data_IF_353993221371
#
_entry.id   IF_353993221371
#
_cell.length_a   1.000
_cell.length_b   1.000
_cell.length_c   1.000
_cell.angle_alpha   90.00
_cell.angle_beta   90.00
_cell.angle_gamma   90.00
#
_symmetry.space_group_name_H-M   'P 1'
#
loop_
_entity.id
_entity.type
_entity.pdbx_description
1 polymer ?
#
# COMPACT_ATOMS: atom_id res chain seq x y z
N UNK A 1 -37.27 58.32 43.35
CA UNK A 1 -37.61 57.11 43.44
C UNK A 1 -37.38 56.62 41.88
N UNK A 2 -36.00 56.44 41.92
CA UNK A 2 -35.82 56.22 40.79
C UNK A 2 -35.27 54.28 39.70
N UNK A 3 -36.40 54.17 39.03
CA UNK A 3 -36.09 52.47 38.71
C UNK A 3 -35.28 52.31 37.66
N UNK A 4 -34.07 51.98 37.71
CA UNK A 4 -33.23 51.70 37.03
C UNK A 4 -33.61 50.02 36.34
N UNK A 5 -34.21 49.96 35.41
CA UNK A 5 -34.22 48.65 34.23
C UNK A 5 -32.61 48.36 34.04
N UNK A 6 -31.77 47.04 34.03
CA UNK A 6 -30.84 46.59 33.20
C UNK A 6 -31.55 45.80 32.43
N UNK A 7 -30.76 46.24 31.18
CA UNK A 7 -31.18 45.68 29.94
C UNK A 7 -29.56 44.43 29.75
N UNK A 8 -29.74 43.02 29.88
CA UNK A 8 -29.25 42.34 29.43
C UNK A 8 -28.83 41.91 28.32
N UNK A 9 -27.76 42.07 27.26
CA UNK A 9 -27.72 42.17 26.11
C UNK A 9 -26.98 41.09 26.54
N UNK A 10 -27.59 39.80 25.83
CA UNK A 10 -27.12 38.57 25.62
C UNK A 10 -26.16 38.75 24.10
N UNK A 11 -24.98 38.06 24.49
CA UNK A 11 -23.73 38.21 23.51
C UNK A 11 -23.80 36.77 23.44
N UNK A 12 -24.26 36.25 22.17
CA UNK A 12 -24.17 34.64 21.26
C UNK A 12 -22.61 34.78 20.55
N UNK A 13 -22.28 34.22 21.47
CA UNK A 13 -20.69 33.70 20.68
C UNK A 13 -20.82 32.46 19.64
N UNK A 14 -21.20 32.72 18.60
CA UNK A 14 -20.99 32.02 17.58
C UNK A 14 -19.82 30.69 17.58
N UNK A 15 -19.67 29.65 17.97
CA UNK A 15 -18.34 28.80 17.88
C UNK A 15 -18.39 28.52 16.48
N UNK A 16 -17.65 29.19 15.65
CA UNK A 16 -17.03 28.25 14.58
C UNK A 16 -16.34 26.84 14.70
N UNK A 17 -17.11 25.44 15.02
CA UNK A 17 -16.38 24.45 14.74
C UNK A 17 -15.78 24.44 13.50
N UNK A 18 -14.77 24.55 13.42
CA UNK A 18 -14.05 24.12 12.18
C UNK A 18 -14.00 22.26 12.18
N UNK A 19 -15.03 21.64 11.71
CA UNK A 19 -14.33 20.16 11.37
C UNK A 19 -13.19 19.92 10.53
N UNK A 20 -12.71 19.53 10.44
CA UNK A 20 -11.12 19.14 10.03
C UNK A 20 -12.00 17.75 9.85
N UNK A 21 -11.96 17.21 8.21
CA UNK A 21 -12.20 16.18 7.49
C UNK A 21 -10.92 16.10 7.55
N UNK A 22 -10.76 14.36 8.78
CA UNK A 22 -9.60 13.48 7.96
C UNK A 22 -10.42 13.18 6.58
N UNK A 23 -9.62 13.19 5.77
CA UNK A 23 -9.96 12.72 4.74
C UNK A 23 -9.10 11.17 4.77
N UNK A 24 -9.75 10.18 5.61
CA UNK A 24 -9.20 8.94 5.40
C UNK A 24 -9.23 8.11 3.89
N UNK A 25 -8.27 7.50 3.62
CA UNK A 25 -7.82 7.02 2.26
C UNK A 25 -9.00 6.19 2.01
N UNK A 26 -9.52 6.40 0.86
CA UNK A 26 -10.65 5.29 0.29
C UNK A 26 -9.64 4.24 -0.07
N UNK A 27 -9.76 2.53 0.69
CA UNK A 27 -9.39 1.71 0.29
C UNK A 27 -10.22 1.31 -0.68
N UNK A 28 -10.38 1.16 -2.38
CA UNK A 28 -11.06 0.47 -2.94
C UNK A 28 -10.03 -0.72 -3.06
N UNK A 29 -10.37 -2.44 -2.71
CA UNK A 29 -9.87 -3.69 -3.26
C UNK A 29 -10.80 -4.00 -4.34
N UNK A 30 -10.67 -3.55 -5.85
CA UNK A 30 -11.40 -4.33 -7.10
C UNK A 30 -10.74 -5.30 -7.18
N UNK A 31 -11.27 -6.39 -6.79
CA UNK A 31 -11.10 -7.76 -7.23
C UNK A 31 -12.08 -7.97 -8.31
N UNK A 32 -11.84 -7.33 -9.61
CA UNK A 32 -12.65 -8.20 -10.90
C UNK A 32 -12.57 -9.07 -11.17
N UNK A 33 -13.53 -10.36 -11.43
CA UNK A 33 -13.40 -11.66 -11.84
C UNK A 33 -12.58 -11.87 -12.83
N UNK A 34 -12.48 -10.83 -13.88
CA UNK A 34 -11.96 -10.92 -15.40
C UNK A 34 -10.19 -10.39 -15.50
N UNK A 35 -9.88 -9.97 -14.38
CA UNK A 35 -8.29 -9.28 -14.22
C UNK A 35 -7.55 -10.36 -14.35
N UNK A 36 -6.39 -10.51 -15.30
CA UNK A 36 -5.25 -11.08 -14.90
C UNK A 36 -4.54 -11.68 -14.34
N UNK A 37 -4.62 -10.52 -13.56
CA UNK A 37 -3.76 -10.32 -12.21
C UNK A 37 -4.48 -10.72 -10.68
N UNK A 38 -6.06 -11.05 -10.88
CA UNK A 38 -6.29 -11.90 -9.72
C UNK A 38 -6.23 -13.09 -9.88
N UNK A 39 -6.29 -13.39 -11.29
CA UNK A 39 -6.43 -14.86 -11.86
C UNK A 39 -4.64 -15.43 -11.19
N UNK A 40 -3.75 -14.78 -11.67
CA UNK A 40 -2.81 -14.93 -10.64
C UNK A 40 -2.01 -14.26 -9.14
N UNK A 41 -3.02 -14.24 -8.48
CA UNK A 41 -2.93 -14.56 -7.36
C UNK A 41 -2.73 -12.92 -6.85
N UNK A 42 -2.67 -11.57 -7.98
CA UNK A 42 -2.46 -10.34 -6.96
C UNK A 42 -3.22 -9.70 -7.07
N UNK A 43 -3.73 -9.06 -5.77
CA UNK A 43 -5.15 -8.25 -5.17
C UNK A 43 -4.00 -6.99 -5.48
N UNK A 44 -4.87 -6.17 -5.86
CA UNK A 44 -4.76 -4.99 -6.25
C UNK A 44 -5.02 -3.73 -5.31
N UNK A 45 -4.77 -2.69 -5.07
CA UNK A 45 -5.20 -1.89 -3.96
C UNK A 45 -4.69 -0.93 -5.03
N UNK A 46 -6.30 0.45 -5.01
CA UNK A 46 -5.23 1.97 -5.74
C UNK A 46 -5.50 2.70 -4.45
N UNK A 47 -4.68 4.22 -4.52
CA UNK A 47 -4.38 5.11 -3.48
C UNK A 47 -4.80 6.33 -4.20
N UNK A 48 -5.21 7.24 -3.71
CA UNK A 48 -5.50 8.74 -4.02
C UNK A 48 -4.66 9.61 -2.57
N UNK A 49 -4.30 10.35 -3.31
CA UNK A 49 -3.62 11.26 -2.03
C UNK A 49 -3.59 12.75 -2.89
N UNK A 50 -2.99 13.78 -2.21
CA UNK A 50 -2.93 15.33 -2.81
C UNK A 50 -1.84 15.07 -3.87
N UNK A 51 -1.21 14.32 -4.15
CA UNK A 51 -0.14 14.02 -5.11
C UNK A 51 -0.43 13.34 -6.43
N UNK A 52 -1.91 12.68 -6.36
CA UNK A 52 -2.63 11.88 -7.47
C UNK A 52 -2.74 10.26 -7.12
N UNK A 53 -2.85 9.54 -8.00
CA UNK A 53 -3.70 8.56 -7.21
C UNK A 53 -1.96 7.40 -8.50
N UNK A 54 -2.20 5.87 -7.35
CA UNK A 54 -1.22 5.38 -7.19
C UNK A 54 -1.57 3.61 -6.95
N UNK A 55 -1.02 2.81 -7.64
CA UNK A 55 -1.88 1.59 -8.13
C UNK A 55 -0.21 0.47 -7.40
N UNK A 56 -1.07 -0.26 -6.25
CA UNK A 56 0.50 -1.28 -5.36
C UNK A 56 -0.66 -3.01 -5.85
N UNK A 57 -0.18 -3.64 -6.46
CA UNK A 57 -0.13 -5.26 -6.32
C UNK A 57 0.70 -5.84 -5.52
N UNK A 58 -0.02 -6.72 -4.63
CA UNK A 58 0.46 -7.66 -3.50
C UNK A 58 0.47 -9.22 -4.28
N UNK A 59 1.28 -9.75 -3.34
CA UNK A 59 0.70 -11.19 -3.62
C UNK A 59 1.66 -12.11 -2.50
N UNK A 60 1.10 -13.03 -1.84
CA UNK A 60 1.97 -13.48 -0.66
C UNK A 60 0.81 -13.05 0.86
N UNK A 61 0.22 -13.57 1.41
CA UNK A 61 -0.80 -13.44 2.72
C UNK A 61 -1.95 -13.17 2.68
N UNK A 62 -3.25 -14.10 2.85
CA UNK A 62 -4.55 -13.67 3.09
C UNK A 62 -4.39 -12.64 3.33
N UNK A 63 -5.50 -11.79 3.02
CA UNK A 63 -5.67 -10.49 3.98
C UNK A 63 -7.02 -11.00 5.16
N UNK A 64 -7.28 -12.13 5.43
CA UNK A 64 -7.83 -12.22 6.09
C UNK A 64 -7.55 -13.62 6.97
N UNK A 65 -5.96 -13.49 7.33
CA UNK A 65 -5.69 -14.49 8.48
C UNK A 65 -5.09 -15.65 8.39
N UNK A 66 -5.15 -16.62 7.09
CA UNK A 66 -4.45 -17.52 7.37
C UNK A 66 -3.39 -17.52 7.86
N UNK A 67 -2.65 -18.32 7.86
CA UNK A 67 -1.90 -19.00 8.99
C UNK A 67 -0.50 -19.04 7.70
N UNK A 68 0.62 -18.45 7.64
CA UNK A 68 1.43 -18.56 6.38
C UNK A 68 2.41 -19.89 6.56
N UNK A 69 2.97 -20.60 5.73
CA UNK A 69 3.40 -21.56 5.55
C UNK A 69 5.03 -21.05 5.49
N UNK A 70 5.92 -21.96 4.67
CA UNK A 70 6.95 -21.22 4.23
C UNK A 70 7.30 -20.51 3.68
N UNK A 71 8.29 -19.41 3.77
CA UNK A 71 8.40 -18.19 2.55
C UNK A 71 8.43 -18.72 1.01
N UNK A 72 7.94 -18.34 0.14
CA UNK A 72 8.36 -18.04 -0.95
C UNK A 72 9.25 -18.70 -1.98
N UNK A 73 9.57 -19.67 -2.13
CA UNK A 73 10.75 -19.95 -2.27
C UNK A 73 10.73 -19.52 -3.76
N UNK A 74 12.08 -18.60 -4.55
CA UNK A 74 12.10 -17.78 -5.51
C UNK A 74 13.31 -18.29 -6.17
N UNK A 75 13.89 -17.31 -7.18
CA UNK A 75 12.79 -16.36 -7.79
C UNK A 75 11.15 -16.88 -8.49
N UNK A 76 10.98 -16.27 -7.99
CA UNK A 76 9.34 -16.56 -8.63
C UNK A 76 8.95 -15.22 -9.82
N UNK A 77 8.14 -15.30 -11.00
CA UNK A 77 8.06 -14.18 -11.94
C UNK A 77 6.29 -13.98 -11.84
N UNK A 78 5.81 -13.10 -11.94
CA UNK A 78 4.44 -12.28 -12.51
C UNK A 78 4.82 -11.23 -13.57
N UNK A 79 4.03 -11.18 -14.17
CA UNK A 79 3.54 -9.89 -14.98
C UNK A 79 2.35 -9.35 -15.28
N UNK A 80 2.65 -8.32 -14.48
CA UNK A 80 1.13 -7.45 -14.32
C UNK A 80 0.48 -6.66 -15.17
N UNK A 81 -0.67 -6.44 -14.93
CA UNK A 81 -1.54 -5.98 -16.24
C UNK A 81 -0.98 -4.19 -16.71
N UNK A 82 -0.27 -3.70 -15.64
CA UNK A 82 0.80 -2.41 -15.47
C UNK A 82 1.74 -2.16 -16.49
N UNK A 83 2.08 -3.54 -16.71
CA UNK A 83 3.27 -4.13 -17.65
C UNK A 83 4.46 -4.43 -16.65
N UNK A 84 5.48 -4.65 -17.56
CA UNK A 84 6.82 -5.24 -17.00
C UNK A 84 6.68 -6.39 -16.55
N UNK A 85 7.75 -6.31 -15.64
CA UNK A 85 8.31 -8.15 -15.12
C UNK A 85 8.80 -7.93 -13.72
N UNK A 86 7.59 -8.73 -12.49
CA UNK A 86 7.87 -8.19 -10.87
C UNK A 86 8.71 -9.96 -10.77
N UNK A 87 9.77 -9.95 -10.14
CA UNK A 87 10.26 -11.14 -9.37
C UNK A 87 10.39 -11.00 -8.11
N UNK A 88 9.91 -12.03 -7.48
CA UNK A 88 9.51 -12.15 -6.22
C UNK A 88 10.44 -13.17 -5.54
N UNK A 89 10.52 -13.07 -3.84
CA UNK A 89 10.46 -14.44 -3.13
C UNK A 89 11.59 -14.71 -2.40
N UNK A 90 11.51 -15.84 -1.66
CA UNK A 90 13.13 -16.29 -0.84
C UNK A 90 14.24 -16.82 -1.67
N UNK A 91 15.57 -16.38 -1.77
CA UNK A 91 16.43 -17.00 -2.55
C UNK A 91 17.83 -16.28 -1.63
N UNK A 92 18.67 -16.89 -1.71
CA UNK A 92 20.18 -16.38 -1.19
C UNK A 92 19.83 -15.58 0.21
N UNK A 93 19.13 -16.09 1.00
CA UNK A 93 18.92 -15.84 2.50
C UNK A 93 18.27 -14.55 2.62
N UNK A 94 17.61 -14.14 1.50
CA UNK A 94 17.14 -13.00 1.40
C UNK A 94 15.17 -13.05 0.92
N UNK A 95 14.19 -12.27 1.96
CA UNK A 95 13.18 -12.41 1.15
C UNK A 95 13.32 -11.04 0.27
N UNK A 96 12.65 -11.42 -1.16
CA UNK A 96 13.20 -9.59 -2.03
C UNK A 96 11.35 -9.59 -3.22
N UNK A 97 11.59 -8.59 -3.32
CA UNK A 97 10.56 -7.98 -4.45
C UNK A 97 11.15 -6.69 -5.00
N UNK A 98 11.64 -7.27 -6.77
CA UNK A 98 12.50 -6.42 -7.56
C UNK A 98 11.40 -6.54 -8.65
N UNK A 99 10.87 -5.05 -9.02
CA UNK A 99 9.94 -4.72 -10.37
C UNK A 99 10.71 -3.56 -11.25
N UNK A 100 10.41 -3.91 -12.67
CA UNK A 100 10.91 -3.15 -13.43
C UNK A 100 10.32 -3.18 -14.71
N UNK A 101 9.83 -1.88 -14.71
CA UNK A 101 8.51 -1.62 -16.15
C UNK A 101 8.86 0.09 -16.79
N UNK A 102 8.23 0.33 -17.64
CA UNK A 102 8.51 1.26 -18.48
C UNK A 102 7.66 2.35 -18.13
N UNK A 103 7.65 3.18 -16.83
CA UNK A 103 7.18 4.35 -15.66
C UNK A 103 7.81 4.53 -14.50
N UNK A 104 7.26 5.25 -13.63
CA UNK A 104 7.39 5.23 -12.18
C UNK A 104 7.44 4.58 -12.02
N UNK A 105 8.02 3.54 -11.10
CA UNK A 105 7.73 2.35 -10.06
C UNK A 105 8.68 2.15 -9.33
N UNK A 106 8.28 1.24 -8.11
CA UNK A 106 8.89 0.71 -6.91
C UNK A 106 8.62 -0.61 -6.62
N UNK A 107 8.96 -1.19 -5.71
CA UNK A 107 8.93 -2.37 -4.80
C UNK A 107 8.73 -2.43 -3.10
N UNK A 108 8.28 -3.20 -2.64
CA UNK A 108 8.22 -3.38 -1.40
C UNK A 108 7.86 -5.11 -0.96
N UNK A 109 8.72 -5.33 0.49
CA UNK A 109 8.52 -6.68 0.65
C UNK A 109 8.41 -6.03 2.47
N UNK A 110 7.54 -7.06 3.11
CA UNK A 110 7.41 -7.03 4.01
C UNK A 110 7.90 -8.96 4.67
N UNK A 111 8.07 -8.83 5.87
CA UNK A 111 8.60 -10.11 7.00
C UNK A 111 8.33 -9.56 8.22
N UNK A 112 7.59 -10.54 8.60
CA UNK A 112 6.94 -10.35 10.27
C UNK A 112 7.05 -9.14 10.87
N UNK A 113 6.45 -8.45 10.51
CA UNK A 113 6.19 -6.92 10.54
C UNK A 113 7.15 -5.81 10.21
N UNK A 114 8.21 -6.42 9.71
CA UNK A 114 9.38 -5.47 9.02
C UNK A 114 9.42 -5.13 7.65
N UNK A 115 9.57 -3.79 7.18
CA UNK A 115 9.06 -3.56 6.04
C UNK A 115 10.94 -3.24 5.30
N UNK A 116 10.92 -3.79 3.78
CA UNK A 116 11.65 -2.70 3.32
C UNK A 116 10.97 -1.97 1.73
N UNK A 117 11.50 -0.52 1.29
CA UNK A 117 10.34 -0.22 0.58
C UNK A 117 11.63 0.80 -0.37
N UNK A 118 11.61 0.43 -1.82
CA UNK A 118 12.60 0.55 -2.74
C UNK A 118 11.37 2.49 -2.62
N UNK A 119 12.76 3.20 -3.01
CA UNK A 119 12.99 4.68 -3.76
C UNK A 119 11.64 4.36 -5.04
N UNK A 120 11.41 5.72 -5.25
CA UNK A 120 10.38 6.00 -6.77
C UNK A 120 11.57 5.55 -7.69
N UNK A 121 11.63 4.16 -8.68
CA UNK A 121 12.47 3.90 -9.32
C UNK A 121 11.81 4.56 -11.07
N UNK A 122 12.88 5.00 -11.74
CA UNK A 122 12.82 5.37 -13.19
C UNK A 122 12.48 4.56 -13.87
N UNK A 123 11.80 4.74 -15.23
CA UNK A 123 11.59 4.01 -16.36
C UNK A 123 12.47 3.17 -16.13
N UNK A 124 12.59 1.87 -17.23
CA UNK A 124 13.52 1.04 -17.45
C UNK A 124 14.15 0.46 -16.24
N UNK A 125 14.42 0.80 -14.96
CA UNK A 125 15.71 0.65 -14.12
C UNK A 125 14.68 -0.44 -13.42
N UNK A 126 15.41 -1.47 -12.47
CA UNK A 126 15.12 -2.08 -11.48
C UNK A 126 14.70 -1.38 -10.06
N UNK A 127 13.56 -1.89 -9.31
CA UNK A 127 13.58 -1.42 -7.72
C UNK A 127 13.90 -2.05 -7.06
N UNK A 128 14.17 -2.54 -6.02
CA UNK A 128 14.82 -3.19 -5.21
C UNK A 128 14.53 -3.31 -3.94
N UNK A 129 13.67 -4.20 -3.37
CA UNK A 129 13.18 -4.56 -1.90
C UNK A 129 13.87 -5.49 -1.18
N UNK A 130 14.43 -5.15 -0.20
CA UNK A 130 15.20 -7.09 0.32
C UNK A 130 15.02 -6.76 1.58
N UNK A 131 14.83 -8.36 2.66
CA UNK A 131 15.58 -8.15 3.76
C UNK A 131 15.71 -9.59 3.97
N UNK A 132 16.84 -9.53 4.90
CA UNK A 132 17.68 -11.12 5.65
C UNK A 132 16.37 -11.72 6.20
N UNK A 133 16.53 -13.29 5.67
CA UNK A 133 15.31 -13.96 5.83
C UNK A 133 16.22 -15.41 6.30
N UNK A 134 16.00 -16.15 7.03
CA UNK A 134 16.18 -17.92 6.91
C UNK A 134 14.92 -18.40 6.64
N UNK A 135 14.67 -19.43 6.08
CA UNK A 135 13.80 -20.51 5.74
C UNK A 135 12.69 -20.67 7.09
N UNK A 136 11.99 -20.33 7.11
CA UNK A 136 11.07 -20.41 8.45
C UNK A 136 9.99 -20.82 7.96
N UNK A 137 8.69 -20.30 8.80
CA UNK A 137 7.63 -20.62 9.41
C UNK A 137 7.04 -18.94 9.58
N UNK A 138 7.01 -18.33 8.64
CA UNK A 138 7.02 -16.83 8.88
C UNK A 138 6.25 -15.85 7.85
N UNK A 139 5.67 -14.69 8.05
CA UNK A 139 4.94 -14.23 7.43
C UNK A 139 5.31 -13.23 6.20
N UNK A 140 5.41 -13.45 5.16
CA UNK A 140 6.05 -12.84 3.88
C UNK A 140 4.83 -12.11 3.47
N UNK A 141 5.07 -11.01 2.64
CA UNK A 141 4.20 -10.41 1.58
C UNK A 141 5.40 -9.04 0.27
N UNK A 142 4.84 -9.62 -0.30
CA UNK A 142 5.60 -8.82 -1.86
C UNK A 142 4.76 -8.33 -2.65
N UNK A 143 5.11 -6.84 -2.59
CA UNK A 143 4.56 -5.57 -3.31
C UNK A 143 5.04 -5.05 -4.28
N UNK A 144 4.80 -4.97 -5.18
CA UNK A 144 4.81 -3.93 -6.78
C UNK A 144 4.16 -2.65 -7.07
N UNK A 145 4.68 -1.24 -6.73
CA UNK A 145 3.60 -0.09 -7.25
C UNK A 145 4.22 0.20 -8.04
N UNK A 146 3.17 1.24 -9.07
CA UNK A 146 3.16 2.16 -10.27
C UNK A 146 3.01 3.40 -10.02
N UNK A 147 3.94 4.56 -9.66
CA UNK A 147 3.95 5.58 -8.91
C UNK A 147 2.81 6.44 -10.75
N UNK A 148 2.15 7.15 -10.57
CA UNK A 148 1.88 8.41 -11.72
C UNK A 148 2.45 9.43 -11.58
#
# INVERSE_FOLDING_TARGET
MLNKKFLFTTLAAVSMASSMMLATPVMAATNDAGDKDAQNGIVKTTYEDENGTWTEGMIGGNPEGVETCWLAYGPLYQYPSEGGTWQYGFWNAKVRSYYTVNRCHGSTVKLNGKTSRSVNTASGKKSIAELWAIQSNSKDRYFYRVCR
#
